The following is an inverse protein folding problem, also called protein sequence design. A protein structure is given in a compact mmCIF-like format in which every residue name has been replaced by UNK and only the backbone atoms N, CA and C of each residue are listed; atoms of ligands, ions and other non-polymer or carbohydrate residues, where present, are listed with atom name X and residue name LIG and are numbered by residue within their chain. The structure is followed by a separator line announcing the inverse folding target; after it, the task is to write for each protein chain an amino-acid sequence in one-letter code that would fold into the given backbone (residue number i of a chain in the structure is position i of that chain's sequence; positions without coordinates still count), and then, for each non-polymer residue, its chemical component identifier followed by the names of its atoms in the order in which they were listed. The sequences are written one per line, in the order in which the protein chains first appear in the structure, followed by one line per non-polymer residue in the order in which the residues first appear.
data_IF_730464849164
#
_entry.id   IF_730464849164
#
_cell.length_a   1.000
_cell.length_b   1.000
_cell.length_c   1.000
_cell.angle_alpha   90.00
_cell.angle_beta   90.00
_cell.angle_gamma   90.00
#
_symmetry.space_group_name_H-M   'P 1'
#
loop_
_entity.id
_entity.type
_entity.pdbx_description
1 polymer ?
#
# COMPACT_ATOMS: atom_id res chain seq x y z
N UNK A 1 -8.71 -0.38 10.35
CA UNK A 1 -7.85 -1.57 11.05
C UNK A 1 -7.86 -2.50 10.68
N UNK A 2 -6.83 -2.58 9.29
CA UNK A 2 -7.02 -4.06 8.39
C UNK A 2 -5.97 -4.74 9.20
N UNK A 3 -5.07 -4.92 10.33
CA UNK A 3 -4.42 -6.29 10.19
C UNK A 3 -4.57 -7.12 11.18
N UNK A 4 -4.17 -8.30 10.96
CA UNK A 4 -4.07 -9.76 11.30
C UNK A 4 -3.90 -9.22 12.57
N UNK A 5 -3.90 -9.19 13.79
CA UNK A 5 -3.65 -9.64 14.84
C UNK A 5 -3.79 -10.69 15.93
N UNK A 6 -4.29 -11.41 15.18
CA UNK A 6 -3.86 -13.29 16.02
C UNK A 6 -4.30 -14.04 14.26
N UNK A 7 -3.32 -15.48 14.22
CA UNK A 7 -3.72 -16.01 13.33
C UNK A 7 -3.22 -17.60 13.48
N UNK A 8 -4.51 -18.43 13.19
CA UNK A 8 -4.62 -19.50 13.49
C UNK A 8 -3.17 -20.53 13.56
N UNK A 9 -2.16 -20.34 12.96
CA UNK A 9 -0.74 -20.96 12.82
C UNK A 9 0.36 -20.51 12.62
N UNK A 10 -0.06 -19.13 12.37
CA UNK A 10 1.69 -18.18 12.40
C UNK A 10 1.44 -17.23 13.34
N UNK A 11 2.38 -17.16 13.63
CA UNK A 11 2.64 -15.60 14.69
C UNK A 11 3.21 -14.63 13.73
N UNK A 12 1.94 -14.01 14.44
CA UNK A 12 2.28 -12.12 14.40
C UNK A 12 3.20 -12.00 15.24
N UNK A 13 4.05 -11.41 13.84
CA UNK A 13 5.58 -10.51 14.40
C UNK A 13 5.56 -8.85 14.46
N UNK A 14 5.75 -8.66 15.41
CA UNK A 14 6.20 -7.19 16.16
C UNK A 14 6.90 -6.20 15.16
N UNK A 15 6.35 -5.79 14.67
CA UNK A 15 7.60 -4.66 13.71
C UNK A 15 7.30 -3.64 14.18
N UNK A 16 8.56 -2.63 13.96
CA UNK A 16 8.66 -1.21 14.20
C UNK A 16 7.58 -0.29 13.58
N UNK A 17 7.38 0.39 13.81
CA UNK A 17 6.45 1.41 13.17
C UNK A 17 7.08 2.44 12.63
N UNK A 18 7.46 2.67 11.21
CA UNK A 18 7.86 3.85 10.69
C UNK A 18 6.61 5.16 10.17
N UNK A 19 7.29 6.52 9.88
CA UNK A 19 6.72 7.22 9.37
C UNK A 19 7.15 7.43 8.17
N UNK A 20 5.74 7.83 7.26
CA UNK A 20 5.92 8.05 5.56
C UNK A 20 4.90 9.25 5.36
N UNK A 21 5.09 9.79 4.70
CA UNK A 21 3.71 10.73 3.66
C UNK A 21 3.45 10.15 2.40
N UNK A 22 1.90 10.60 2.55
CA UNK A 22 1.35 9.79 1.20
C UNK A 22 0.46 11.19 0.88
N UNK A 23 0.56 11.67 -0.07
CA UNK A 23 -0.57 13.06 -0.39
C UNK A 23 -0.19 13.83 0.81
N UNK A 24 0.20 14.58 0.91
CA UNK A 24 0.25 15.38 2.48
C UNK A 24 -0.02 14.67 3.53
N UNK A 25 -0.16 13.93 3.23
CA UNK A 25 -1.21 12.99 4.88
C UNK A 25 0.20 12.29 5.75
N UNK A 26 0.59 12.38 7.07
CA UNK A 26 1.40 11.63 7.91
C UNK A 26 0.62 10.42 7.96
N UNK A 27 1.05 9.12 7.65
CA UNK A 27 1.11 7.99 7.58
C UNK A 27 1.64 7.16 8.14
N UNK A 28 1.59 5.92 8.88
CA UNK A 28 2.47 4.96 9.36
C UNK A 28 2.51 3.42 9.08
N UNK A 29 3.50 2.79 8.44
CA UNK A 29 3.38 1.74 8.02
C UNK A 29 4.34 0.62 9.09
N UNK A 30 4.85 -0.26 8.89
CA UNK A 30 5.45 -1.41 9.89
C UNK A 30 7.06 -1.33 8.48
N UNK A 31 7.49 -1.53 9.28
CA UNK A 31 9.15 -1.96 9.08
C UNK A 31 9.15 -2.99 8.29
N UNK A 32 9.92 -2.75 6.58
CA UNK A 32 9.35 -3.59 5.61
C UNK A 32 8.11 -4.20 4.58
N UNK A 33 7.18 -3.60 5.31
CA UNK A 33 5.94 -3.72 4.11
C UNK A 33 6.31 -2.86 3.13
N UNK A 34 5.27 -3.20 1.80
CA UNK A 34 5.38 -2.63 0.65
C UNK A 34 4.03 -1.68 1.05
N UNK A 35 4.60 -0.65 -0.24
CA UNK A 35 4.12 1.05 -0.17
C UNK A 35 2.73 0.56 -0.18
N UNK A 36 1.97 -0.76 -0.78
CA UNK A 36 0.33 -1.28 -1.12
C UNK A 36 0.35 -1.71 -0.33
N UNK A 37 0.71 -2.48 1.16
CA UNK A 37 0.25 -2.91 2.15
C UNK A 37 0.26 -1.96 2.97
N UNK A 38 1.09 -0.77 3.34
CA UNK A 38 1.27 0.53 4.13
C UNK A 38 -0.11 1.30 4.23
N UNK A 39 -1.02 1.37 2.94
CA UNK A 39 -1.72 2.34 2.17
C UNK A 39 -2.56 1.92 2.79
N UNK A 40 -2.88 0.09 2.77
CA UNK A 40 -4.53 -0.60 3.00
C UNK A 40 -4.57 -0.51 4.08
N UNK A 41 -3.25 -0.68 5.17
CA UNK A 41 -3.36 -0.56 6.45
C UNK A 41 -3.91 0.65 7.44
N UNK A 42 -3.91 1.41 6.30
CA UNK A 42 -4.60 3.26 6.58
C UNK A 42 -5.92 3.33 5.62
N UNK A 43 -6.47 2.32 5.42
CA UNK A 43 -7.50 2.01 4.92
C UNK A 43 -7.64 3.01 3.24
N UNK A 44 -6.46 3.40 2.57
CA UNK A 44 -6.46 3.66 1.01
C UNK A 44 -6.63 2.54 0.20
N UNK A 45 -7.50 2.15 -0.04
CA UNK A 45 -7.35 1.04 -1.23
C UNK A 45 -7.67 1.52 -2.54
N UNK A 46 -7.74 3.12 -2.72
CA UNK A 46 -7.52 3.57 -4.10
C UNK A 46 -6.15 4.53 -4.19
N UNK A 47 -5.51 4.06 -5.08
CA UNK A 47 -4.01 5.10 -5.58
C UNK A 47 -4.57 5.73 -6.31
N UNK A 48 -5.50 5.73 -7.56
CA UNK A 48 -5.63 6.65 -8.68
C UNK A 48 -6.59 6.28 -9.08
N UNK A 49 -7.40 7.11 -10.33
CA UNK A 49 -8.68 7.31 -10.97
C UNK A 49 -8.35 6.88 -12.56
N UNK A 50 -9.02 5.60 -12.98
CA UNK A 50 -8.41 5.46 -14.27
C UNK A 50 -9.39 6.85 -15.21
N UNK A 51 -8.42 7.52 -16.29
CA UNK A 51 -8.68 8.65 -16.92
C UNK A 51 -9.92 8.44 -17.73
N UNK A 52 -9.76 7.58 -18.39
CA UNK A 52 -11.15 7.42 -19.90
C UNK A 52 -12.92 7.07 -18.49
N UNK A 53 -12.88 6.55 -17.24
CA UNK A 53 -13.73 6.24 -17.11
C UNK A 53 -14.02 6.40 -15.63
N UNK A 54 -13.04 6.93 -14.93
CA UNK A 54 -13.01 7.33 -13.45
C UNK A 54 -13.06 6.26 -12.30
N UNK A 55 -12.74 4.96 -13.07
CA UNK A 55 -12.69 4.13 -12.27
C UNK A 55 -11.44 3.59 -11.19
N UNK A 56 -11.67 3.28 -9.88
CA UNK A 56 -10.75 3.36 -8.83
C UNK A 56 -9.84 2.42 -8.68
N UNK A 57 -8.87 3.30 -9.48
CA UNK A 57 -7.65 1.90 -9.12
C UNK A 57 -6.45 1.77 -8.09
N UNK A 58 -6.13 0.21 -7.81
CA UNK A 58 -5.28 -0.03 -6.72
C UNK A 58 -4.62 -1.14 -6.93
N UNK A 59 -4.50 -2.07 -5.42
CA UNK A 59 -4.04 -3.31 -5.74
C UNK A 59 -4.75 -3.86 -7.03
N UNK A 60 -4.25 -4.89 -7.34
CA UNK A 60 -5.00 -6.08 -8.47
C UNK A 60 -4.55 -7.01 -8.76
N UNK A 61 -3.20 -7.38 -9.50
CA UNK A 61 -2.56 -8.46 -9.52
C UNK A 61 -1.33 -8.78 -7.99
N UNK A 62 -1.01 -7.85 -7.12
CA UNK A 62 0.17 -8.09 -6.48
C UNK A 62 1.27 -8.42 -6.71
N UNK A 63 1.87 -8.52 -8.21
CA UNK A 63 2.93 -9.13 -8.45
C UNK A 63 3.77 -8.62 -9.28
N UNK A 64 3.22 -6.80 -9.27
CA UNK A 64 4.17 -6.19 -10.13
C UNK A 64 4.31 -6.05 -11.37
N UNK A 65 3.19 -6.55 -12.05
CA UNK A 65 3.12 -6.89 -13.66
C UNK A 65 1.79 -5.88 -13.98
N UNK A 66 0.75 -5.32 -13.48
CA UNK A 66 -0.32 -4.44 -13.80
C UNK A 66 0.24 -3.14 -13.62
N UNK A 67 -0.30 -2.65 -14.14
CA UNK A 67 -0.31 -0.47 -14.20
C UNK A 67 -1.01 -0.24 -12.57
N UNK A 68 -2.28 -0.73 -12.27
CA UNK A 68 -3.02 -0.45 -11.54
C UNK A 68 -2.50 -0.01 -9.99
N UNK A 69 -1.64 -0.24 -9.34
CA UNK A 69 -0.98 -0.02 -8.57
C UNK A 69 0.24 0.89 -8.67
N UNK A 70 0.17 1.55 -9.57
CA UNK A 70 1.52 2.59 -10.35
C UNK A 70 1.14 3.76 -8.88
N UNK A 71 2.18 4.15 -8.59
CA UNK A 71 2.03 5.86 -7.84
C UNK A 71 3.69 6.14 -7.81
N UNK A 72 3.89 7.93 -7.27
CA UNK A 72 4.94 8.32 -7.59
C UNK A 72 5.56 8.34 -5.81
N UNK A 73 6.66 7.71 -5.72
CA UNK A 73 7.44 7.36 -4.51
C UNK A 73 8.76 8.10 -4.74
N UNK A 74 8.91 9.12 -3.58
CA UNK A 74 10.44 10.08 -4.00
C UNK A 74 10.61 10.59 -5.51
N UNK A 75 9.78 10.94 -6.16
CA UNK A 75 9.83 11.62 -7.87
C UNK A 75 10.02 10.29 -8.84
N UNK A 76 9.57 8.71 -8.04
CA UNK A 76 9.78 7.44 -9.22
C UNK A 76 8.50 7.50 -9.80
N UNK A 77 7.99 6.79 -10.49
CA UNK A 77 7.45 5.65 -10.86
C UNK A 77 7.44 4.62 -10.23
N UNK A 78 6.48 3.81 -9.22
CA UNK A 78 7.36 2.73 -8.76
C UNK A 78 5.61 2.07 -8.57
N UNK A 79 5.83 0.61 -8.57
CA UNK A 79 4.88 -0.73 -8.26
C UNK A 79 4.36 -0.83 -6.84
N UNK A 80 3.64 -0.20 -6.41
CA UNK A 80 3.07 -0.60 -5.12
C UNK A 80 3.22 -1.54 -4.30
N UNK A 81 2.85 -2.28 -4.92
CA UNK A 81 2.91 -4.07 -4.52
C UNK A 81 4.06 -4.67 -4.26
N UNK A 82 5.50 -4.47 -4.66
CA UNK A 82 6.56 -4.93 -4.94
C UNK A 82 7.63 -3.93 -4.13
N UNK A 83 6.93 -2.17 -4.11
CA UNK A 83 7.96 -1.46 -3.66
C UNK A 83 7.45 -0.89 -1.74
#
# INVERSE_FOLDING_TARGET
MKRISSHPILEVKEKKKIKFYFENRELYALEGETIASALFANNINTFSYHKKDDSPQGIFCANGQCAQCSVVADNKVVKACIT
#
